data_IF_289932798781
#
_entry.id   IF_289932798781
#
_cell.length_a   1.000
_cell.length_b   1.000
_cell.length_c   1.000
_cell.angle_alpha   90.00
_cell.angle_beta   90.00
_cell.angle_gamma   90.00
#
_symmetry.space_group_name_H-M   'P 1'
#
loop_
_entity.id
_entity.type
_entity.pdbx_description
1 polymer ?
#
# COMPACT_ATOMS: atom_id res chain seq x y z
N UNK A 1 1.00 -36.67 -34.21
CA UNK A 1 0.85 -36.56 -32.65
C UNK A 1 1.15 -35.00 -32.22
N UNK A 2 0.46 -34.22 -32.23
CA UNK A 2 0.23 -32.49 -31.82
C UNK A 2 1.23 -32.60 -30.39
N UNK A 3 2.26 -32.13 -30.52
CA UNK A 3 2.19 -31.85 -29.08
C UNK A 3 2.10 -30.34 -28.65
N UNK A 4 1.54 -30.25 -27.34
CA UNK A 4 1.20 -29.51 -27.07
C UNK A 4 1.96 -28.61 -25.92
N UNK A 5 2.52 -27.27 -26.07
CA UNK A 5 3.88 -26.77 -25.31
C UNK A 5 2.27 -26.26 -24.17
N UNK A 6 2.88 -27.09 -23.28
CA UNK A 6 2.03 -26.10 -22.05
C UNK A 6 3.33 -24.82 -21.64
N UNK A 7 2.59 -23.65 -22.13
CA UNK A 7 3.42 -22.42 -21.54
C UNK A 7 2.78 -22.12 -19.92
N UNK A 8 3.71 -22.14 -19.24
CA UNK A 8 3.78 -22.04 -17.49
C UNK A 8 3.70 -20.74 -17.20
N UNK A 9 2.72 -20.05 -17.20
CA UNK A 9 2.61 -18.49 -16.95
C UNK A 9 2.61 -18.66 -15.24
N UNK A 10 4.01 -18.71 -14.45
CA UNK A 10 3.82 -18.37 -13.03
C UNK A 10 2.98 -17.05 -12.98
N UNK A 11 2.18 -16.71 -12.23
CA UNK A 11 1.73 -15.48 -11.92
C UNK A 11 3.54 -14.69 -11.13
N UNK A 12 3.97 -13.44 -12.03
CA UNK A 12 4.44 -12.49 -11.87
C UNK A 12 3.63 -12.05 -10.22
N UNK A 13 4.48 -11.93 -9.18
CA UNK A 13 3.69 -11.03 -8.03
C UNK A 13 3.60 -9.84 -9.09
N UNK A 14 2.75 -9.00 -9.31
CA UNK A 14 2.20 -7.87 -9.34
C UNK A 14 2.37 -7.35 -8.23
N UNK A 15 2.98 -6.05 -8.13
CA UNK A 15 3.07 -5.12 -6.65
C UNK A 15 2.67 -3.78 -6.85
N UNK A 16 1.02 -3.60 -6.62
CA UNK A 16 0.85 -2.08 -6.74
C UNK A 16 2.47 -1.07 -6.07
N UNK A 17 2.59 -0.05 -6.97
CA UNK A 17 3.66 0.48 -6.40
C UNK A 17 3.21 1.11 -5.78
N UNK A 18 3.76 1.88 -4.79
CA UNK A 18 3.70 3.18 -3.68
C UNK A 18 4.79 4.05 -3.88
N UNK A 19 4.69 5.98 -3.99
CA UNK A 19 5.24 6.31 -3.59
C UNK A 19 5.33 7.06 -2.06
N UNK A 20 6.24 6.97 -1.72
CA UNK A 20 6.14 7.33 0.08
C UNK A 20 6.09 9.05 -0.23
N UNK A 21 5.48 9.10 0.48
CA UNK A 21 5.31 10.97 0.74
C UNK A 21 7.33 11.48 1.06
N UNK A 22 6.83 12.63 -0.01
CA UNK A 22 8.39 12.82 0.23
C UNK A 22 8.62 14.22 1.10
N UNK A 23 7.53 13.98 2.03
CA UNK A 23 7.52 14.68 3.60
C UNK A 23 7.67 14.53 4.82
N UNK A 24 7.85 14.17 5.75
CA UNK A 24 7.55 14.56 7.47
C UNK A 24 6.30 14.43 7.72
N UNK A 25 5.57 13.42 7.60
CA UNK A 25 4.34 13.54 8.33
C UNK A 25 3.85 13.78 9.77
N UNK A 26 3.74 14.48 10.41
CA UNK A 26 3.04 14.93 11.85
C UNK A 26 1.61 13.80 11.85
N UNK A 27 1.76 13.94 13.24
CA UNK A 27 0.73 12.91 13.52
C UNK A 27 -0.39 13.97 14.01
N UNK A 28 -1.86 13.60 13.66
CA UNK A 28 -3.27 14.81 12.72
C UNK A 28 -2.94 15.58 11.87
N UNK A 29 -2.08 15.16 11.35
CA UNK A 29 -1.41 15.79 9.46
C UNK A 29 -2.24 15.04 8.48
N UNK A 30 -2.75 15.80 7.49
CA UNK A 30 -2.67 15.06 5.87
C UNK A 30 -2.09 14.77 5.43
N UNK A 31 -1.77 13.62 4.91
CA UNK A 31 -1.00 12.48 4.18
C UNK A 31 -1.70 12.85 2.86
N UNK A 32 -1.23 12.96 1.83
CA UNK A 32 -1.52 12.22 0.45
C UNK A 32 -0.57 11.18 0.00
N UNK A 33 -1.00 10.14 -0.28
CA UNK A 33 -0.66 8.86 -0.57
C UNK A 33 -1.16 8.52 -2.11
N UNK A 34 0.11 8.42 -3.01
CA UNK A 34 -0.22 7.87 -4.77
C UNK A 34 0.63 6.52 -4.56
N UNK A 35 -0.36 6.34 -5.73
CA UNK A 35 0.45 4.41 -6.61
C UNK A 35 0.10 4.75 -7.70
N UNK A 36 0.76 3.35 -8.93
CA UNK A 36 0.63 3.32 -9.65
C UNK A 36 0.27 1.50 -10.02
N UNK A 37 -0.95 1.53 -10.53
CA UNK A 37 -1.66 0.22 -10.77
C UNK A 37 -1.28 -0.35 -11.98
N UNK A 38 -1.18 -1.76 -12.17
CA UNK A 38 -0.56 -2.61 -13.35
C UNK A 38 -1.99 -3.75 -13.56
N UNK A 39 -1.84 -4.21 -14.95
CA UNK A 39 -3.30 -5.71 -15.44
C UNK A 39 -2.42 -6.77 -14.34
N UNK A 40 -4.15 -7.39 -13.64
CA UNK A 40 -3.36 -8.11 -12.92
C UNK A 40 -3.23 -7.47 -11.34
N UNK A 41 -3.21 -6.77 -10.73
CA UNK A 41 -3.34 -6.26 -9.94
C UNK A 41 -4.73 -6.22 -9.10
N UNK A 42 -4.98 -6.14 -7.56
CA UNK A 42 -6.01 -5.90 -7.01
C UNK A 42 -7.25 -4.68 -7.48
N UNK A 43 -8.47 -4.55 -7.24
CA UNK A 43 -9.44 -3.55 -7.94
C UNK A 43 -9.46 -2.83 -6.67
N UNK A 44 -9.24 -3.40 -5.41
CA UNK A 44 -8.69 -2.39 -3.85
C UNK A 44 -7.74 -3.00 -2.88
N UNK A 45 -7.42 -2.40 -2.39
CA UNK A 45 -6.36 -2.90 -1.32
C UNK A 45 -6.23 -2.16 0.09
N UNK A 46 -5.94 -2.30 1.09
CA UNK A 46 -5.95 -1.59 2.22
C UNK A 46 -4.47 -1.11 2.70
N UNK A 47 -4.36 0.05 3.50
CA UNK A 47 -2.95 1.10 3.33
C UNK A 47 -2.87 0.89 5.00
N UNK A 48 -1.65 0.07 5.13
CA UNK A 48 -1.36 0.47 6.67
C UNK A 48 -0.09 1.12 6.99
N UNK A 49 0.11 1.97 8.49
CA UNK A 49 0.90 2.33 8.65
C UNK A 49 2.26 1.45 9.41
N UNK A 50 3.10 1.31 9.68
CA UNK A 50 4.38 -0.05 10.06
C UNK A 50 4.99 1.35 11.00
N UNK A 51 5.39 0.75 12.28
CA UNK A 51 5.94 1.36 13.28
C UNK A 51 7.40 0.03 13.34
N UNK A 52 8.74 0.16 12.87
CA UNK A 52 9.46 -1.22 12.98
C UNK A 52 10.11 -1.09 13.73
N UNK A 53 9.85 -0.59 14.94
CA UNK A 53 10.72 -0.51 16.27
C UNK A 53 9.70 -0.98 17.26
N UNK A 54 8.44 -1.44 16.87
CA UNK A 54 7.54 -1.88 17.95
C UNK A 54 6.46 -3.23 17.18
N UNK A 55 6.75 -3.57 16.13
CA UNK A 55 5.94 -4.30 15.76
C UNK A 55 4.44 -4.28 15.65
N UNK A 56 4.09 -2.79 15.35
CA UNK A 56 2.91 -2.02 15.52
C UNK A 56 2.58 -1.81 13.97
N UNK A 57 1.51 -2.14 13.72
CA UNK A 57 0.51 -1.64 12.34
C UNK A 57 -0.29 -1.34 12.45
N UNK A 58 -0.71 -0.09 12.22
CA UNK A 58 -2.36 0.68 11.80
C UNK A 58 -2.88 0.68 10.81
N UNK A 59 -4.16 0.30 10.30
CA UNK A 59 -4.52 0.46 9.56
C UNK A 59 -5.69 2.02 8.99
N UNK A 60 -4.84 2.48 8.08
CA UNK A 60 -5.30 3.88 7.89
C UNK A 60 -6.52 4.16 6.46
N UNK A 61 -6.89 3.30 6.10
CA UNK A 61 -7.61 3.24 5.00
C UNK A 61 -7.81 1.76 4.50
N UNK A 62 -9.09 1.22 4.32
CA UNK A 62 -9.53 -0.26 3.60
C UNK A 62 -10.62 0.03 2.98
N UNK A 63 -10.40 -0.87 2.11
CA UNK A 63 -10.88 -0.95 0.51
C UNK A 63 -10.94 0.48 -0.78
N UNK A 64 -9.55 0.83 -0.50
CA UNK A 64 -9.25 1.25 -1.32
C UNK A 64 -9.26 1.51 -3.05
N UNK A 65 -10.15 2.03 -3.57
CA UNK A 65 -10.57 1.53 -5.10
C UNK A 65 -9.26 1.81 -5.29
N UNK A 66 -8.68 0.80 -6.24
CA UNK A 66 -6.75 1.10 -7.01
C UNK A 66 -6.70 2.01 -8.38
N UNK A 67 -7.91 2.22 -8.86
CA UNK A 67 -8.44 3.12 -9.64
C UNK A 67 -8.09 4.64 -9.62
N UNK A 68 -8.09 4.95 -8.01
CA UNK A 68 -8.03 6.06 -8.09
C UNK A 68 -6.56 6.75 -8.21
N UNK A 69 -5.55 6.16 -7.92
CA UNK A 69 -3.96 6.00 -8.16
C UNK A 69 -3.43 7.27 -6.69
N UNK A 70 -4.53 7.98 -6.09
CA UNK A 70 -4.49 8.90 -5.26
C UNK A 70 -5.01 8.95 -4.15
N UNK A 71 -5.40 9.08 -2.99
CA UNK A 71 -5.86 9.22 -1.68
C UNK A 71 -5.26 10.31 -0.58
N UNK A 72 -6.24 11.37 -0.17
CA UNK A 72 -5.74 12.22 0.92
C UNK A 72 -6.07 11.47 2.24
N UNK A 73 -5.78 11.29 3.62
CA UNK A 73 -5.84 11.18 4.29
C UNK A 73 -5.73 11.68 5.59
N UNK A 74 -6.36 11.87 6.42
CA UNK A 74 -6.46 12.41 7.72
C UNK A 74 -5.34 11.51 8.97
N UNK A 75 -3.90 11.62 9.47
CA UNK A 75 -3.60 10.77 9.75
C UNK A 75 -3.98 10.82 11.64
N UNK A 76 -4.21 9.55 12.20
CA UNK A 76 -4.73 9.83 13.26
C UNK A 76 -3.24 10.56 14.60
N UNK A 77 -4.03 10.58 15.97
CA UNK A 77 -3.13 11.20 16.61
C UNK A 77 -2.47 9.68 17.09
N UNK A 78 -1.02 10.45 16.90
CA UNK A 78 -0.05 8.65 17.08
C UNK A 78 0.40 8.65 18.56
N UNK A 79 0.88 7.73 19.13
CA UNK A 79 1.45 8.13 21.03
C UNK A 79 2.77 8.58 20.36
N UNK A 80 3.25 9.96 21.08
CA UNK A 80 4.56 10.28 21.46
C UNK A 80 5.76 9.20 21.30
N UNK A 81 6.55 9.23 20.38
CA UNK A 81 7.76 8.29 20.75
C UNK A 81 7.35 6.49 20.35
N UNK A 82 6.76 7.14 19.14
CA UNK A 82 6.72 6.16 18.26
C UNK A 82 6.86 6.48 16.73
N UNK A 83 8.20 6.39 16.15
CA UNK A 83 8.50 6.54 14.42
C UNK A 83 7.53 5.13 13.87
N UNK A 84 7.30 5.95 12.91
CA UNK A 84 6.61 4.90 11.80
C UNK A 84 7.19 5.26 10.27
N UNK A 85 7.64 4.07 9.44
CA UNK A 85 8.84 4.53 8.62
C UNK A 85 8.36 3.78 7.09
N UNK A 86 6.79 3.29 7.42
CA UNK A 86 6.85 2.75 6.11
C UNK A 86 5.10 2.62 5.91
N UNK A 87 4.30 2.22 4.65
CA UNK A 87 3.06 2.15 4.20
C UNK A 87 3.74 0.31 3.85
N UNK A 88 2.52 -0.57 4.12
CA UNK A 88 2.24 -1.42 3.88
C UNK A 88 0.59 -1.61 3.22
N UNK A 89 0.40 -2.97 1.90
CA UNK A 89 -0.67 -2.92 1.34
C UNK A 89 -0.83 -4.12 0.86
N UNK A 90 -2.52 -4.32 1.29
CA UNK A 90 -2.83 -5.84 1.11
C UNK A 90 -4.01 -5.88 0.49
N UNK A 91 -4.12 -7.25 -0.51
CA UNK A 91 -5.28 -7.22 -1.24
C UNK A 91 -6.35 -7.82 -0.46
#
# INVERSE_FOLDING_TARGET
>A
MLAFVSLLVLPFVHALTVSSPNTTVSSAGEITVSWTTSAGDPDTFSIELINQGFNRQFAIANNVDASLQSITLALPQLPTGCVYSQFRFFP
#
